data_IF_969485174895
#
_entry.id   IF_969485174895
#
_cell.length_a   1.000
_cell.length_b   1.000
_cell.length_c   1.000
_cell.angle_alpha   90.00
_cell.angle_beta   90.00
_cell.angle_gamma   90.00
#
_symmetry.space_group_name_H-M   'P 1'
#
loop_
_entity.id
_entity.type
_entity.pdbx_description
1 polymer ?
#
# COMPACT_ATOMS: atom_id res chain seq x y z
N UNK A 1 9.25 -15.21 12.79
CA UNK A 1 9.10 -13.57 12.08
C UNK A 1 9.22 -14.06 10.14
N UNK A 2 8.93 -12.80 9.68
CA UNK A 2 9.26 -13.16 8.32
C UNK A 2 10.48 -13.02 8.22
N UNK A 3 11.18 -13.42 7.25
CA UNK A 3 12.40 -13.57 6.72
C UNK A 3 12.98 -12.36 6.04
N UNK A 4 12.01 -11.68 5.39
CA UNK A 4 11.84 -10.38 4.82
C UNK A 4 10.46 -9.96 4.93
N UNK A 5 10.39 -8.98 5.66
CA UNK A 5 8.99 -8.14 6.32
C UNK A 5 8.40 -7.34 5.21
N UNK A 6 7.23 -7.31 4.41
CA UNK A 6 6.88 -6.33 3.41
C UNK A 6 6.81 -4.95 4.15
N UNK A 7 6.75 -3.67 3.01
CA UNK A 7 7.23 -2.31 3.66
C UNK A 7 6.23 -1.99 2.43
N UNK A 8 4.78 -1.52 3.65
CA UNK A 8 3.87 -0.58 2.46
C UNK A 8 4.25 0.87 2.88
N UNK A 9 4.67 1.63 2.09
CA UNK A 9 4.33 3.33 2.31
C UNK A 9 2.89 3.71 1.63
N UNK A 10 2.23 4.39 2.89
CA UNK A 10 1.24 5.46 1.91
C UNK A 10 1.41 6.12 2.56
N UNK A 11 0.92 7.04 1.12
CA UNK A 11 1.41 8.79 0.66
C UNK A 11 0.30 9.52 1.72
N UNK A 12 0.69 10.95 1.99
CA UNK A 12 -0.14 12.08 2.45
C UNK A 12 0.78 13.09 2.45
N UNK A 13 0.52 13.97 0.56
CA UNK A 13 1.00 15.09 0.57
C UNK A 13 0.90 15.97 1.74
N UNK A 14 -0.39 15.88 1.98
CA UNK A 14 -0.62 16.68 3.43
C UNK A 14 0.24 17.65 4.15
N UNK A 15 1.25 16.29 4.85
CA UNK A 15 1.76 16.16 5.93
C UNK A 15 3.29 16.74 5.30
N UNK A 16 3.36 17.39 3.56
CA UNK A 16 4.53 18.57 3.22
C UNK A 16 4.41 19.83 3.92
N UNK A 17 5.42 20.50 3.89
CA UNK A 17 4.97 21.77 4.22
C UNK A 17 5.58 22.42 2.56
N UNK A 18 4.93 23.33 2.01
CA UNK A 18 4.92 24.26 0.89
C UNK A 18 3.42 24.57 0.54
N UNK A 19 3.43 25.33 -0.59
CA UNK A 19 2.69 25.16 -1.55
C UNK A 19 1.84 24.09 -2.08
N UNK A 20 0.99 23.55 -3.29
CA UNK A 20 0.49 22.46 -3.93
C UNK A 20 1.57 21.56 -4.39
N UNK A 21 1.95 22.92 -5.22
CA UNK A 21 3.26 22.22 -6.18
C UNK A 21 4.15 21.50 -5.67
N UNK A 22 4.63 22.33 -4.40
CA UNK A 22 6.15 21.73 -3.76
C UNK A 22 5.38 20.39 -3.16
N UNK A 23 4.15 20.45 -2.25
CA UNK A 23 3.35 19.32 -1.65
C UNK A 23 4.04 18.00 -2.87
N UNK A 24 3.47 18.14 -4.05
CA UNK A 24 3.21 17.06 -4.99
C UNK A 24 4.68 17.15 -5.58
N UNK A 25 5.69 17.87 -5.78
CA UNK A 25 7.16 17.43 -6.44
C UNK A 25 7.45 16.36 -4.96
N UNK A 26 7.58 16.94 -3.69
CA UNK A 26 8.66 16.11 -2.50
C UNK A 26 7.57 15.16 -1.89
N UNK A 27 5.95 14.53 -2.45
CA UNK A 27 5.32 12.84 -2.67
C UNK A 27 6.10 12.07 -4.29
N UNK A 28 6.41 13.23 -5.22
CA UNK A 28 7.05 12.25 -6.04
C UNK A 28 8.83 12.09 -5.79
N UNK A 29 9.06 12.73 -5.11
CA UNK A 29 10.64 12.11 -4.76
C UNK A 29 10.71 11.34 -4.01
N UNK A 30 9.76 11.68 -2.88
CA UNK A 30 9.50 10.15 -1.40
C UNK A 30 8.58 9.02 -2.21
N UNK A 31 8.47 8.88 -3.57
CA UNK A 31 8.18 7.61 -4.31
C UNK A 31 8.99 7.16 -4.83
N UNK A 32 9.91 8.19 -5.87
CA UNK A 32 11.03 7.76 -6.30
C UNK A 32 12.49 6.94 -5.05
N UNK A 33 12.71 8.38 -3.92
CA UNK A 33 12.90 7.48 -2.79
C UNK A 33 12.47 5.82 -2.49
N UNK A 34 11.19 5.61 -2.18
CA UNK A 34 10.67 4.07 -1.83
C UNK A 34 10.82 3.21 -2.70
N UNK A 35 10.63 3.67 -4.16
CA UNK A 35 10.64 2.52 -5.25
C UNK A 35 12.50 2.13 -5.17
N UNK A 36 13.38 3.29 -5.18
CA UNK A 36 14.77 2.85 -5.47
C UNK A 36 15.73 2.01 -4.07
N UNK A 37 14.60 2.34 -3.05
CA UNK A 37 15.39 1.41 -1.71
C UNK A 37 14.53 0.23 -1.31
N UNK A 38 13.06 0.16 -2.26
CA UNK A 38 13.18 -1.70 -1.89
C UNK A 38 11.98 -1.50 -1.18
N UNK A 39 10.83 -0.37 -1.33
CA UNK A 39 9.58 -0.56 -0.45
C UNK A 39 8.64 -1.54 -1.68
N UNK A 40 8.26 -2.50 -1.30
CA UNK A 40 7.40 -3.49 -1.85
C UNK A 40 6.17 -2.90 -2.08
N UNK A 41 5.53 -1.96 -1.81
CA UNK A 41 4.17 -1.47 -1.84
C UNK A 41 4.41 -0.13 -1.78
N UNK A 42 3.93 0.83 -2.38
CA UNK A 42 3.53 2.26 -2.39
C UNK A 42 1.88 2.14 -2.47
N UNK A 43 1.20 3.34 -1.61
CA UNK A 43 -0.47 4.16 -1.98
C UNK A 43 -0.88 4.83 -2.33
N UNK A 44 -1.02 5.28 -3.16
CA UNK A 44 -1.52 6.66 -3.60
C UNK A 44 -2.57 7.16 -2.89
N UNK A 45 -2.82 7.87 -1.72
CA UNK A 45 -3.95 8.16 -0.92
C UNK A 45 -4.24 9.62 -0.46
N UNK A 46 -4.50 10.20 -1.44
CA UNK A 46 -4.76 11.67 -1.62
C UNK A 46 -6.23 12.22 -1.57
N UNK A 47 -7.04 12.05 -0.86
CA UNK A 47 -8.87 11.49 0.02
C UNK A 47 -9.06 13.30 -1.15
N UNK A 48 -8.40 14.08 -0.56
CA UNK A 48 -9.16 15.59 -1.09
C UNK A 48 -8.77 15.84 -2.63
N UNK A 49 -7.95 15.02 -3.20
CA UNK A 49 -7.24 15.14 -4.98
C UNK A 49 -8.53 15.55 -5.95
N UNK A 50 -8.94 15.88 -6.67
CA UNK A 50 -9.76 15.37 -7.38
C UNK A 50 -9.41 14.57 -8.33
N UNK A 51 -10.32 14.20 -9.31
CA UNK A 51 -10.02 12.73 -10.07
C UNK A 51 -9.09 12.95 -11.27
N UNK A 52 -8.54 14.35 -11.68
CA UNK A 52 -7.58 14.24 -12.88
C UNK A 52 -6.40 14.37 -12.27
N UNK A 53 -6.35 15.46 -11.41
CA UNK A 53 -5.36 15.36 -10.90
C UNK A 53 -4.84 14.02 -10.23
N UNK A 54 -5.17 13.13 -9.34
CA UNK A 54 -5.13 12.19 -8.84
C UNK A 54 -4.43 11.07 -9.87
N UNK A 55 -5.13 11.14 -11.11
CA UNK A 55 -5.04 10.42 -12.48
C UNK A 55 -3.64 10.74 -12.65
N UNK A 56 -3.39 12.02 -13.10
CA UNK A 56 -2.06 12.50 -13.20
C UNK A 56 -1.20 12.40 -12.59
N UNK A 57 -0.94 12.11 -11.01
CA UNK A 57 -0.17 11.57 -10.07
C UNK A 57 0.03 10.34 -10.19
N UNK A 58 -0.91 9.77 -10.13
CA UNK A 58 -0.54 8.01 -10.08
C UNK A 58 0.39 7.97 -11.62
N UNK A 59 -0.22 8.39 -12.55
CA UNK A 59 1.24 8.25 -14.09
C UNK A 59 2.41 8.92 -14.00
N UNK A 60 2.35 9.64 -12.88
CA UNK A 60 3.81 10.29 -12.95
C UNK A 60 4.30 8.93 -11.88
N UNK A 61 3.45 8.77 -10.87
CA UNK A 61 4.40 7.70 -10.01
C UNK A 61 4.32 6.41 -10.67
N UNK A 62 3.67 6.29 -11.19
CA UNK A 62 4.01 4.93 -12.26
C UNK A 62 5.04 5.02 -13.27
N UNK A 63 5.24 6.23 -13.66
CA UNK A 63 6.57 6.17 -14.78
C UNK A 63 7.85 6.56 -13.74
N UNK A 64 7.77 6.85 -13.13
CA UNK A 64 9.20 6.80 -11.74
C UNK A 64 9.29 5.76 -11.18
N UNK A 65 8.38 4.88 -10.71
CA UNK A 65 8.84 3.29 -10.64
C UNK A 65 9.50 2.79 -11.82
N UNK A 66 8.36 2.84 -12.87
CA UNK A 66 8.73 1.67 -14.08
C UNK A 66 10.30 2.15 -14.56
N UNK A 67 11.02 3.82 -14.36
CA UNK A 67 11.95 4.33 -14.26
C UNK A 67 13.54 3.84 -13.54
N UNK A 68 12.87 3.25 -11.94
CA UNK A 68 13.87 2.67 -11.32
C UNK A 68 14.17 1.18 -11.62
N UNK A 69 12.91 0.17 -12.06
CA UNK A 69 13.40 -0.73 -12.71
C UNK A 69 14.42 -0.83 -13.70
N UNK A 70 14.34 0.08 -14.44
CA UNK A 70 15.18 -0.11 -16.01
C UNK A 70 16.91 0.32 -15.61
N UNK A 71 17.05 0.95 -14.53
CA UNK A 71 18.26 0.97 -14.22
C UNK A 71 18.83 0.08 -13.63
N UNK A 72 18.42 -1.56 -13.46
CA UNK A 72 19.29 -2.77 -13.35
C UNK A 72 19.28 -2.93 -11.75
N UNK A 73 18.06 -2.28 -11.12
CA UNK A 73 18.46 -2.74 -9.58
C UNK A 73 17.15 -4.08 -9.84
N UNK A 74 18.38 -5.44 -9.27
CA UNK A 74 17.67 -6.91 -9.38
C UNK A 74 16.82 -7.05 -8.48
N UNK A 75 15.91 -6.06 -7.66
CA UNK A 75 15.05 -6.50 -6.73
C UNK A 75 13.83 -6.41 -7.17
N UNK A 76 12.69 -7.36 -6.41
CA UNK A 76 11.21 -7.58 -7.58
C UNK A 76 11.18 -5.39 -7.57
N UNK A 77 10.24 -5.28 -8.24
CA UNK A 77 10.22 -3.93 -8.54
C UNK A 77 8.84 -3.65 -7.52
N UNK A 78 9.32 -2.24 -7.21
CA UNK A 78 7.80 -1.63 -6.13
C UNK A 78 6.40 -1.66 -6.63
N UNK A 79 5.43 -2.11 -6.23
CA UNK A 79 4.20 -2.16 -6.74
C UNK A 79 3.23 -1.29 -6.18
N UNK A 80 2.90 0.21 -7.17
CA UNK A 80 1.66 0.92 -6.91
C UNK A 80 0.29 0.43 -6.33
N UNK A 81 -0.46 0.91 -5.77
CA UNK A 81 -1.86 0.75 -5.00
C UNK A 81 -2.35 1.83 -5.12
N UNK A 82 -4.02 2.04 -6.02
CA UNK A 82 -4.30 3.62 -5.77
C UNK A 82 -5.48 3.31 -4.32
N UNK A 83 -6.01 4.31 -3.74
CA UNK A 83 -6.76 4.32 -2.37
C UNK A 83 -8.29 4.07 -3.07
N UNK A 84 -9.13 3.08 -2.56
CA UNK A 84 -10.48 3.38 -3.33
C UNK A 84 -10.80 3.21 -4.78
N UNK A 85 -10.17 3.71 -5.91
CA UNK A 85 -10.51 4.57 -7.11
C UNK A 85 -9.72 3.10 -7.82
N UNK A 86 -10.58 1.86 -8.06
CA UNK A 86 -10.23 0.95 -9.48
C UNK A 86 -10.17 1.64 -10.68
N UNK A 87 -11.48 2.28 -10.69
CA UNK A 87 -11.57 3.35 -12.16
C UNK A 87 -9.87 3.90 -12.56
N UNK A 88 -9.24 4.80 -11.39
CA UNK A 88 -7.96 4.95 -11.64
C UNK A 88 -6.46 4.25 -11.95
N UNK A 89 -7.02 3.12 -10.94
CA UNK A 89 -5.98 2.47 -11.08
C UNK A 89 -5.70 1.36 -11.97
N UNK A 90 -7.03 0.85 -13.12
CA UNK A 90 -7.49 0.54 -14.20
C UNK A 90 -6.94 1.59 -15.30
N UNK A 91 -7.13 3.04 -15.30
CA UNK A 91 -6.75 4.09 -16.13
C UNK A 91 -5.00 3.87 -16.47
N UNK A 92 -4.34 3.98 -14.88
CA UNK A 92 -2.91 3.79 -15.02
C UNK A 92 -1.85 2.96 -15.05
N UNK A 93 -2.83 1.78 -15.25
CA UNK A 93 -1.99 0.55 -15.50
C UNK A 93 -1.66 0.25 -13.60
N UNK A 94 -1.92 0.47 -12.27
CA UNK A 94 -1.49 0.40 -11.21
C UNK A 94 -1.69 -0.69 -11.25
N UNK A 95 -0.70 -1.76 -10.00
CA UNK A 95 -0.45 -3.16 -10.22
C UNK A 95 -2.02 -3.71 -9.12
N UNK A 96 -2.59 -2.34 -8.40
CA UNK A 96 -3.82 -2.75 -7.86
C UNK A 96 -4.48 -1.90 -6.99
N UNK A 97 -5.78 -1.97 -6.12
CA UNK A 97 -6.30 -1.16 -5.27
C UNK A 97 -6.22 -0.95 -3.99
N UNK A 98 -6.13 -0.36 -2.97
CA UNK A 98 -6.38 -0.86 -1.52
C UNK A 98 -7.80 -0.26 -1.11
N UNK A 99 -8.53 -0.92 -0.59
CA UNK A 99 -10.11 -0.94 -0.23
C UNK A 99 -10.22 -0.69 1.06
N UNK A 100 -10.83 0.67 1.72
CA UNK A 100 -11.47 0.51 2.94
C UNK A 100 -12.10 -0.56 3.37
N UNK A 101 -12.58 -0.21 4.82
CA UNK A 101 -13.34 -1.70 5.25
C UNK A 101 -14.63 -1.91 4.86
N UNK A 102 -15.20 -0.79 4.30
CA UNK A 102 -16.56 -0.27 4.20
C UNK A 102 -17.07 -0.27 2.19
N UNK A 103 -16.28 -0.37 1.64
CA UNK A 103 -16.51 -0.08 0.24
C UNK A 103 -16.32 -1.61 -0.55
N UNK A 104 -16.66 -1.17 -2.13
CA UNK A 104 -16.39 -2.40 -2.86
C UNK A 104 -16.12 -3.52 -2.25
N UNK A 105 -15.86 -4.80 -2.52
CA UNK A 105 -15.66 -6.05 -2.32
C UNK A 105 -14.44 -6.33 -2.93
N UNK A 106 -13.47 -7.25 -2.54
CA UNK A 106 -12.36 -7.78 -3.65
C UNK A 106 -12.89 -8.63 -4.66
N UNK A 107 -14.16 -9.15 -4.60
CA UNK A 107 -14.74 -9.87 -5.98
C UNK A 107 -15.64 -9.22 -6.78
N UNK A 108 -15.88 -7.95 -6.41
CA UNK A 108 -16.17 -6.76 -7.04
C UNK A 108 -14.96 -6.32 -7.87
N UNK A 109 -14.02 -5.57 -7.01
CA UNK A 109 -12.84 -5.27 -8.17
C UNK A 109 -12.50 -6.05 -8.97
N UNK A 110 -11.97 -7.95 -8.87
CA UNK A 110 -11.62 -8.74 -9.65
C UNK A 110 -12.60 -8.91 -10.71
N UNK A 111 -14.09 -9.15 -10.76
CA UNK A 111 -15.04 -8.39 -11.91
C UNK A 111 -14.60 -7.45 -12.70
N UNK A 112 -14.83 -6.59 -12.35
CA UNK A 112 -14.74 -4.89 -12.89
C UNK A 112 -12.90 -5.50 -13.60
N UNK A 113 -11.86 -6.09 -13.46
CA UNK A 113 -11.02 -6.00 -13.58
C UNK A 113 -10.69 -6.96 -15.01
N UNK A 114 -11.67 -8.15 -15.00
CA UNK A 114 -11.22 -9.35 -16.09
C UNK A 114 -12.32 -8.28 -17.37
N UNK A 115 -13.45 -7.77 -16.59
CA UNK A 115 -13.95 -6.67 -17.79
C UNK A 115 -13.21 -6.32 -18.88
N UNK A 116 -12.07 -5.67 -18.23
CA UNK A 116 -11.46 -5.22 -18.86
C UNK A 116 -10.34 -5.93 -20.53
N UNK A 117 -10.29 -6.74 -19.46
CA UNK A 117 -9.39 -7.78 -20.23
C UNK A 117 -10.13 -8.21 -21.51
N UNK A 118 -11.30 -8.67 -21.54
CA UNK A 118 -12.15 -9.03 -22.69
C UNK A 118 -12.30 -8.21 -23.84
N UNK A 119 -11.96 -7.29 -23.32
CA UNK A 119 -12.41 -5.64 -24.73
C UNK A 119 -10.76 -5.06 -25.09
N UNK A 120 -10.26 -5.25 -24.88
CA UNK A 120 -8.60 -5.52 -25.33
C UNK A 120 -8.17 -6.31 -26.69
N UNK A 121 -9.42 -6.49 -27.65
CA UNK A 121 -8.97 -7.15 -28.72
C UNK A 121 -8.08 -6.52 -30.22
N UNK A 122 -6.55 -7.09 -30.00
CA UNK A 122 -5.65 -5.79 -30.75
C UNK A 122 -5.25 -4.43 -30.41
N UNK A 123 -3.83 -4.61 -29.94
CA UNK A 123 -2.44 -3.52 -29.41
C UNK A 123 -2.10 -3.92 -28.98
N UNK A 124 -0.36 -3.96 -28.94
CA UNK A 124 0.57 -3.73 -28.23
C UNK A 124 0.86 -4.93 -27.58
N UNK A 125 1.89 -5.27 -26.57
CA UNK A 125 2.12 -6.00 -25.70
C UNK A 125 2.74 -5.33 -24.76
N UNK A 126 2.14 -4.72 -24.41
CA UNK A 126 2.24 -3.79 -22.61
C UNK A 126 2.19 -4.98 -21.54
N UNK A 127 3.04 -5.17 -20.69
CA UNK A 127 3.18 -6.39 -19.56
C UNK A 127 1.95 -6.10 -19.04
N UNK A 128 0.51 -6.91 -19.29
CA UNK A 128 -0.39 -6.45 -18.73
C UNK A 128 -0.67 -7.57 -17.49
N UNK A 129 -1.25 -6.79 -16.33
CA UNK A 129 -1.34 -7.28 -15.04
C UNK A 129 -2.49 -8.43 -15.49
N UNK A 130 -2.03 -9.75 -14.91
CA UNK A 130 -3.13 -10.80 -15.13
C UNK A 130 -3.77 -10.42 -13.77
N UNK A 131 -4.76 -11.31 -14.24
CA UNK A 131 -5.94 -11.13 -13.07
C UNK A 131 -5.66 -12.02 -11.74
N UNK A 132 -4.69 -12.55 -12.02
CA UNK A 132 -3.83 -13.41 -10.94
C UNK A 132 -2.53 -12.87 -10.13
N UNK A 133 -1.95 -11.67 -10.51
CA UNK A 133 -1.27 -10.67 -10.25
C UNK A 133 -1.82 -9.22 -9.89
N UNK A 134 -2.97 -9.23 -9.81
CA UNK A 134 -4.23 -7.88 -9.33
C UNK A 134 -4.16 -8.20 -7.65
N UNK A 135 -3.09 -6.82 -7.01
CA UNK A 135 -2.94 -6.70 -5.87
C UNK A 135 -4.10 -5.93 -5.13
N UNK A 136 -4.91 -6.68 -4.33
CA UNK A 136 -5.98 -6.20 -3.40
C UNK A 136 -5.84 -6.05 -2.01
N UNK A 137 -5.42 -4.81 -1.54
CA UNK A 137 -5.23 -4.91 -0.21
C UNK A 137 -6.65 -4.46 0.84
N UNK A 138 -7.11 -4.59 1.82
CA UNK A 138 -8.05 -3.73 2.59
C UNK A 138 -7.85 -3.62 3.79
N UNK A 139 -8.32 -2.04 4.39
CA UNK A 139 -8.34 -2.31 5.52
C UNK A 139 -8.71 -2.79 6.66
N UNK A 140 -8.67 -3.15 7.86
CA UNK A 140 -9.17 -4.07 8.81
C UNK A 140 -8.83 -3.26 10.14
N UNK A 141 -10.30 -3.30 10.85
CA UNK A 141 -10.04 -3.05 12.27
C UNK A 141 -10.24 -4.11 13.48
N UNK A 142 -10.77 -5.37 12.54
CA UNK A 142 -10.80 -6.43 14.07
C UNK A 142 -10.41 -7.91 13.15
N UNK A 143 -10.38 -8.78 14.13
CA UNK A 143 -9.68 -10.10 13.26
C UNK A 143 -10.81 -10.64 12.24
N UNK A 144 -12.11 -9.98 12.67
CA UNK A 144 -13.50 -10.47 12.31
C UNK A 144 -13.44 -10.59 10.47
N UNK A 145 -13.06 -9.12 10.14
CA UNK A 145 -12.55 -8.17 9.07
C UNK A 145 -11.62 -9.10 8.34
N UNK A 146 -10.38 -9.07 9.04
CA UNK A 146 -9.55 -10.03 8.27
C UNK A 146 -9.66 -11.27 7.34
N UNK A 147 -10.37 -11.92 8.44
CA UNK A 147 -11.39 -13.39 8.35
C UNK A 147 -12.32 -13.48 6.67
N UNK A 148 -12.80 -12.11 6.66
CA UNK A 148 -14.02 -11.98 5.81
C UNK A 148 -12.80 -11.47 5.08
N UNK A 149 -12.21 -10.66 4.81
CA UNK A 149 -10.87 -10.02 3.76
C UNK A 149 -10.47 -11.17 3.24
N UNK A 150 -10.02 -12.37 3.98
CA UNK A 150 -9.39 -13.28 3.18
C UNK A 150 -10.63 -14.59 2.72
N UNK A 151 -11.40 -14.30 3.38
CA UNK A 151 -12.67 -15.25 1.81
C UNK A 151 -13.24 -14.39 1.12
N UNK A 152 -13.05 -12.99 0.89
CA UNK A 152 -13.47 -12.41 0.04
C UNK A 152 -12.28 -12.30 -1.16
N UNK A 153 -11.58 -13.47 -0.81
CA UNK A 153 -10.30 -13.03 -2.14
C UNK A 153 -9.11 -12.05 -2.13
N UNK A 154 -8.64 -11.12 -0.83
CA UNK A 154 -7.86 -9.98 -1.03
C UNK A 154 -6.56 -10.39 -0.76
N UNK A 155 -5.71 -9.79 -1.54
CA UNK A 155 -4.49 -10.29 -1.85
C UNK A 155 -3.15 -10.50 -0.46
N UNK A 156 -3.64 -9.25 0.74
CA UNK A 156 -3.35 -8.88 1.87
C UNK A 156 -4.45 -8.02 2.83
N UNK A 157 -4.43 -7.73 4.07
CA UNK A 157 -4.94 -7.18 4.87
C UNK A 157 -3.91 -6.08 5.42
N UNK A 158 -4.73 -4.67 5.80
CA UNK A 158 -3.72 -3.68 6.83
C UNK A 158 -4.77 -3.46 7.93
N UNK A 159 -3.98 -3.94 9.32
CA UNK A 159 -4.64 -4.18 10.43
C UNK A 159 -4.31 -3.08 11.14
N UNK A 160 -5.10 -2.16 11.32
CA UNK A 160 -4.78 -0.63 12.34
C UNK A 160 -6.73 -0.56 12.93
N UNK A 161 -6.33 0.63 13.91
CA UNK A 161 -4.63 0.88 14.75
C UNK A 161 -4.32 -0.02 15.63
N UNK A 162 -2.64 0.01 15.04
CA UNK A 162 -1.95 -1.34 16.42
C UNK A 162 -1.73 -0.65 17.80
N UNK A 163 -1.27 0.47 17.36
CA UNK A 163 -0.57 1.64 18.62
C UNK A 163 -1.61 3.03 18.45
N UNK A 164 -1.41 3.67 19.44
CA UNK A 164 -2.10 5.03 19.75
C UNK A 164 -1.68 5.74 18.36
N UNK A 165 -2.50 6.53 17.99
CA UNK A 165 -1.98 7.50 17.23
C UNK A 165 -1.72 8.85 17.47
N UNK A 166 -0.64 9.23 17.25
CA UNK A 166 -0.12 10.54 18.21
C UNK A 166 -0.89 12.15 17.30
N UNK A 167 -1.26 11.43 15.84
CA UNK A 167 -2.54 12.79 15.75
C UNK A 167 -3.93 12.42 15.51
N UNK A 168 -4.25 11.55 16.23
CA UNK A 168 -5.56 11.67 16.54
C UNK A 168 -6.15 10.79 17.92
N UNK A 169 -5.89 11.70 18.84
CA UNK A 169 -6.01 11.32 20.40
C UNK A 169 -7.36 10.91 20.78
N UNK A 170 -7.06 9.65 20.89
CA UNK A 170 -8.67 9.14 21.56
C UNK A 170 -9.23 7.59 20.44
N UNK A 171 -8.20 7.65 19.69
CA UNK A 171 -8.11 6.25 18.78
C UNK A 171 -7.78 5.23 19.60
N UNK A 172 -8.98 4.79 19.83
CA UNK A 172 -8.57 3.19 20.69
C UNK A 172 -7.78 2.16 20.32
N UNK A 173 -6.29 1.76 20.22
CA UNK A 173 -5.72 0.85 19.82
C UNK A 173 -5.91 -0.59 19.77
N UNK A 174 -6.14 -1.17 18.70
CA UNK A 174 -6.58 -2.63 18.59
C UNK A 174 -5.63 -3.59 19.56
N UNK A 175 -3.82 -2.82 19.67
CA UNK A 175 -3.05 -4.05 20.51
C UNK A 175 -2.53 -5.18 19.71
N UNK A 176 -1.42 -5.41 20.09
CA UNK A 176 -0.62 -6.78 19.40
C UNK A 176 -1.40 -8.16 20.01
N UNK A 177 -2.06 -8.06 21.04
CA UNK A 177 -2.89 -9.01 20.82
C UNK A 177 -4.03 -9.44 19.80
N UNK A 178 -4.51 -8.51 19.51
CA UNK A 178 -5.78 -8.67 18.45
C UNK A 178 -4.80 -8.76 16.95
N UNK A 179 -3.83 -7.67 17.19
CA UNK A 179 -3.20 -8.20 15.68
C UNK A 179 -2.82 -9.34 15.62
N UNK A 180 -2.03 -10.41 16.83
CA UNK A 180 -1.84 -11.92 16.77
C UNK A 180 -3.12 -12.70 16.43
N UNK A 181 -3.78 -12.12 16.92
CA UNK A 181 -5.30 -12.74 16.35
C UNK A 181 -5.85 -12.88 14.90
N UNK A 182 -5.46 -11.41 14.37
CA UNK A 182 -5.57 -11.66 13.02
C UNK A 182 -4.50 -12.20 11.96
N UNK A 183 -3.36 -12.40 12.37
CA UNK A 183 -2.38 -12.85 11.85
C UNK A 183 -2.56 -14.20 11.46
N UNK A 184 -3.67 -14.93 11.94
CA UNK A 184 -4.02 -16.55 11.85
C UNK A 184 -4.59 -16.84 11.07
N UNK A 185 -5.17 -15.77 10.07
CA UNK A 185 -5.84 -15.33 8.83
C UNK A 185 -4.90 -16.36 7.71
N UNK A 186 -6.05 -16.53 6.79
CA UNK A 186 -4.63 -17.28 5.66
C UNK A 186 -4.45 -16.65 4.96
N UNK A 187 -4.35 -14.98 4.86
CA UNK A 187 -3.84 -13.85 3.90
C UNK A 187 -2.67 -13.14 4.61
N UNK A 188 -1.73 -12.65 4.31
CA UNK A 188 -0.48 -11.66 4.43
C UNK A 188 -1.63 -10.31 5.38
N UNK A 189 -1.25 -10.04 6.77
CA UNK A 189 -1.50 -9.08 7.34
C UNK A 189 -0.68 -8.00 7.71
N UNK A 190 -0.44 -7.27 7.37
CA UNK A 190 -0.01 -6.05 7.99
C UNK A 190 0.31 -4.76 8.55
N UNK A 191 0.78 -4.62 9.69
CA UNK A 191 0.47 -3.80 11.02
C UNK A 191 0.43 -2.19 10.68
N UNK A 192 -0.34 -1.41 10.64
CA UNK A 192 -0.71 -0.36 11.07
C UNK A 192 -0.90 0.65 12.17
N UNK A 193 -0.78 1.74 12.25
CA UNK A 193 -1.31 2.92 12.77
C UNK A 193 -0.18 3.03 14.32
N UNK A 194 0.31 4.05 14.40
CA UNK A 194 1.36 4.51 16.00
C UNK A 194 2.66 3.36 15.19
N UNK A 195 2.92 2.69 14.19
CA UNK A 195 3.98 2.10 14.44
C UNK A 195 5.39 2.94 14.09
N UNK A 196 6.44 2.84 14.46
CA UNK A 196 6.98 3.09 14.55
C UNK A 196 8.87 2.46 14.16
N UNK A 197 9.77 2.64 13.84
CA UNK A 197 11.19 1.59 14.28
C UNK A 197 11.19 1.22 16.15
N UNK A 198 10.95 1.52 16.88
CA UNK A 198 11.22 1.27 18.24
C UNK A 198 9.92 -0.02 18.47
N UNK A 199 9.05 0.36 17.57
CA UNK A 199 7.85 -1.07 18.68
C UNK A 199 7.23 -1.87 16.80
N UNK A 200 8.13 -1.80 15.89
CA UNK A 200 7.73 -2.07 14.36
C UNK A 200 7.98 -3.55 15.00
N UNK A 201 8.88 -4.29 15.62
CA UNK A 201 9.51 -5.82 15.32
C UNK A 201 8.45 -6.40 16.92
N UNK A 202 8.41 -5.63 17.48
CA UNK A 202 6.67 -6.29 18.02
C UNK A 202 5.61 -6.28 17.17
N UNK A 203 5.03 -6.20 16.41
CA UNK A 203 3.72 -6.45 15.45
C UNK A 203 4.32 -7.47 14.46
N UNK A 204 5.95 -7.74 14.21
CA UNK A 204 6.36 -8.98 13.58
C UNK A 204 6.63 -9.86 14.33
N UNK A 205 7.31 -9.43 15.39
CA UNK A 205 6.80 -11.06 16.67
C UNK A 205 5.33 -11.31 16.88
N UNK A 206 4.36 -10.51 16.83
CA UNK A 206 2.98 -10.89 16.42
C UNK A 206 1.97 -11.70 15.52
N UNK A 207 3.12 -11.58 14.19
CA UNK A 207 2.82 -12.39 13.24
C UNK A 207 2.86 -11.56 11.79
N UNK A 208 2.81 -10.34 12.36
CA UNK A 208 2.40 -9.59 10.71
C UNK A 208 3.34 -9.81 9.55
N UNK A 209 2.95 -9.98 8.59
CA UNK A 209 4.11 -10.37 7.21
C UNK A 209 4.51 -9.10 7.17
N UNK A 210 4.15 -7.72 7.27
CA UNK A 210 4.97 -6.56 7.25
C UNK A 210 4.50 -5.87 8.15
N UNK A 211 4.92 -4.19 7.30
CA UNK A 211 4.74 -2.90 8.55
C UNK A 211 3.98 -1.89 7.80
N UNK A 212 2.86 -1.18 7.59
CA UNK A 212 2.32 -0.66 6.74
C UNK A 212 2.87 0.79 7.37
N UNK A 213 2.66 2.12 6.88
CA UNK A 213 3.45 3.40 7.18
C UNK A 213 3.22 4.59 6.91
N UNK A 214 2.47 5.39 6.72
CA UNK A 214 2.63 7.19 6.59
C UNK A 214 4.02 7.80 6.74
N UNK A 215 3.78 8.48 8.29
CA UNK A 215 5.01 8.37 8.94
C UNK A 215 6.23 8.16 8.73
N UNK A 216 6.12 7.05 9.34
CA UNK A 216 7.09 5.95 9.42
C UNK A 216 7.86 6.12 7.71
N UNK A 217 7.74 5.89 7.29
CA UNK A 217 8.19 5.97 5.10
C UNK A 217 8.57 7.75 4.96
N UNK A 218 7.39 8.93 5.60
CA UNK A 218 7.92 10.11 4.86
C UNK A 218 8.50 10.77 5.44
N UNK A 219 8.37 10.43 7.19
CA UNK A 219 9.10 11.89 7.81
C UNK A 219 10.60 11.20 7.81
N UNK A 220 11.16 9.91 7.40
CA UNK A 220 12.25 9.37 7.57
C UNK A 220 13.24 9.05 6.59
N UNK A 221 14.69 8.60 6.68
CA UNK A 221 14.99 7.59 5.49
C UNK A 221 14.88 6.48 5.52
N UNK A 222 14.13 6.74 3.66
CA UNK A 222 13.38 4.66 3.73
C UNK A 222 14.68 3.43 3.61
N UNK A 223 15.70 3.85 3.30
CA UNK A 223 17.50 2.73 3.25
C UNK A 223 17.22 2.82 4.91
N UNK A 224 17.17 3.53 5.40
CA UNK A 224 17.52 3.15 6.81
C UNK A 224 15.97 2.29 7.72
N UNK A 225 14.84 2.57 7.25
CA UNK A 225 13.93 1.96 7.65
C UNK A 225 13.73 0.75 6.84
N UNK A 226 13.92 0.48 5.62
CA UNK A 226 14.61 -0.69 4.84
C UNK A 226 15.14 -1.49 5.34
N UNK A 227 16.36 -0.99 5.53
CA UNK A 227 18.01 -1.47 6.39
C UNK A 227 17.18 -2.36 7.94
N UNK A 228 16.75 -1.12 8.75
CA UNK A 228 16.49 -1.85 9.95
C UNK A 228 15.23 -3.04 10.08
N UNK A 229 14.29 -2.80 9.28
CA UNK A 229 13.09 -3.65 9.69
C UNK A 229 13.44 -5.14 8.69
N UNK A 230 14.82 -5.56 7.72
CA UNK A 230 15.00 -6.61 7.09
C UNK A 230 16.13 -7.27 7.46
N UNK A 231 16.67 -6.71 8.71
CA UNK A 231 17.85 -6.90 9.71
C UNK A 231 17.67 -8.12 10.31
#
# INVERSE_FOLDING_TARGET
MPENPILYYITSRAAFLGDERTRRHRLLDKIAEGASQGIDYIQIREKDMPTRELESLAHEAMQIIRGQLAIGNRQPGTALLINSRTDIALATQAAGVHLPANDVSPEEVRTAWKCREGESGAGTPTREISPRDLLIAVSCHSPQEVTQAAANQATFAVFAPVFEKQNAPGSIPTGLASLRQACRARIPVLALGGVTLENAQSCLQAGAAGIAGIRLFQENDIATIARQLRA
#
